data_IF_847973689547
#
_entry.id   IF_847973689547
#
_cell.length_a   1.000
_cell.length_b   1.000
_cell.length_c   1.000
_cell.angle_alpha   90.00
_cell.angle_beta   90.00
_cell.angle_gamma   90.00
#
_symmetry.space_group_name_H-M   'P 1'
#
loop_
_entity.id
_entity.type
_entity.pdbx_description
1 polymer ?
#
# COMPACT_ATOMS: atom_id res chain seq x y z
N UNK A 1 -25.04 8.86 -0.90
CA UNK A 1 -24.33 8.56 -1.04
C UNK A 1 -23.80 7.67 -1.55
N UNK A 2 -22.86 7.88 -2.03
CA UNK A 2 -22.18 6.76 -3.35
C UNK A 2 -22.04 5.79 -2.78
N UNK A 3 -22.16 4.49 -3.09
CA UNK A 3 -21.75 2.95 -3.16
C UNK A 3 -20.30 2.83 -3.46
N UNK A 4 -19.30 2.36 -2.85
CA UNK A 4 -18.19 2.02 -3.37
C UNK A 4 -18.10 0.99 -4.82
N UNK A 5 -17.46 1.63 -5.88
CA UNK A 5 -17.18 0.20 -6.78
C UNK A 5 -16.42 -1.04 -6.20
N UNK A 6 -15.40 -0.85 -5.30
CA UNK A 6 -14.30 -1.73 -4.34
C UNK A 6 -14.47 -1.43 -3.31
N UNK A 7 -14.22 -2.84 -2.40
CA UNK A 7 -14.20 -2.70 -1.23
C UNK A 7 -13.25 -4.09 -0.96
N UNK A 8 -11.85 -3.76 -0.12
CA UNK A 8 -11.12 -4.85 0.50
C UNK A 8 -11.34 -4.02 1.72
N UNK A 9 -10.86 -5.01 2.63
CA UNK A 9 -11.01 -5.40 4.14
C UNK A 9 -10.81 -6.76 4.19
N UNK A 10 -9.24 -6.91 5.20
CA UNK A 10 -8.15 -7.82 5.52
C UNK A 10 -7.94 -7.27 6.78
N UNK A 11 -7.73 -8.51 7.75
CA UNK A 11 -6.53 -8.48 8.71
C UNK A 11 -5.39 -8.05 8.79
N UNK A 12 -4.83 -7.04 9.12
CA UNK A 12 -3.47 -6.84 8.59
C UNK A 12 -3.13 -5.99 7.46
N UNK A 13 -4.07 -5.78 6.69
CA UNK A 13 -3.71 -4.65 5.27
C UNK A 13 -4.66 -3.23 5.69
N UNK A 14 -4.46 -2.02 5.33
CA UNK A 14 -5.13 -1.31 5.39
C UNK A 14 -6.82 -1.71 4.78
N UNK A 15 -7.82 -1.36 5.09
CA UNK A 15 -8.92 -0.73 4.88
C UNK A 15 -9.39 -0.07 3.29
N UNK A 16 -9.65 -0.68 1.96
CA UNK A 16 -9.32 0.14 0.97
C UNK A 16 -11.12 0.37 0.36
N UNK A 17 -11.63 1.63 0.04
CA UNK A 17 -12.98 2.02 -0.86
C UNK A 17 -12.40 2.17 -1.86
N UNK A 18 -13.00 2.18 -3.11
CA UNK A 18 -12.92 2.38 -4.27
C UNK A 18 -14.09 3.14 -5.06
N UNK A 19 -14.02 4.60 -5.75
CA UNK A 19 -15.44 5.19 -5.78
C UNK A 19 -14.80 5.62 -7.37
N UNK A 20 -15.75 6.18 -7.70
CA UNK A 20 -15.58 6.67 -9.45
C UNK A 20 -14.59 8.18 -9.31
N UNK A 21 -14.44 8.98 -8.25
CA UNK A 21 -13.65 10.21 -8.15
C UNK A 21 -12.40 10.03 -7.10
N UNK A 22 -12.68 8.98 -5.97
CA UNK A 22 -11.97 9.19 -5.33
C UNK A 22 -11.80 7.32 -4.68
N UNK A 23 -10.79 7.24 -3.62
CA UNK A 23 -10.91 6.45 -3.17
C UNK A 23 -10.37 6.78 -1.48
N UNK A 24 -11.05 6.00 -0.72
CA UNK A 24 -10.72 6.44 0.48
C UNK A 24 -9.73 4.82 1.42
N UNK A 25 -8.81 5.40 2.31
CA UNK A 25 -7.98 4.23 3.31
C UNK A 25 -8.43 4.39 4.73
N UNK A 26 -8.44 3.75 5.37
CA UNK A 26 -8.56 3.24 6.35
C UNK A 26 -7.05 2.14 7.19
N UNK A 27 -6.75 3.02 8.21
CA UNK A 27 -5.83 2.28 8.79
C UNK A 27 -6.27 1.11 9.83
N UNK A 28 -5.44 0.20 10.22
CA UNK A 28 -5.93 -1.05 10.71
C UNK A 28 -6.08 -0.93 11.92
N UNK A 29 -5.60 0.10 12.51
CA UNK A 29 -5.44 0.22 14.26
C UNK A 29 -6.66 1.55 14.27
N UNK A 30 -6.87 2.67 12.92
CA UNK A 30 -7.46 4.21 12.94
C UNK A 30 -8.63 3.70 12.83
N UNK A 31 -9.67 4.26 13.29
CA UNK A 31 -10.87 4.22 13.04
C UNK A 31 -11.18 5.37 12.35
N UNK A 32 -10.66 5.53 11.57
CA UNK A 32 -11.16 6.66 10.60
C UNK A 32 -10.44 6.68 8.91
N UNK A 33 -11.27 6.62 8.03
CA UNK A 33 -11.45 6.71 6.92
C UNK A 33 -10.10 8.22 5.97
N UNK A 34 -9.07 7.79 5.65
CA UNK A 34 -9.10 9.27 4.67
C UNK A 34 -9.57 9.16 3.86
N UNK A 35 -9.47 10.26 2.67
CA UNK A 35 -10.20 10.08 1.38
C UNK A 35 -8.95 11.18 1.09
N UNK A 36 -9.10 10.75 -0.31
CA UNK A 36 -7.59 10.42 -1.51
C UNK A 36 -8.56 10.92 -2.74
N UNK A 37 -8.66 11.71 -3.26
CA UNK A 37 -9.11 12.82 -4.80
C UNK A 37 -8.17 11.61 -5.93
N UNK A 38 -8.74 11.01 -7.16
CA UNK A 38 -7.41 10.37 -7.73
C UNK A 38 -7.05 11.86 -8.77
N UNK A 39 -7.52 13.13 -8.38
CA UNK A 39 -7.45 14.30 -9.84
C UNK A 39 -5.95 14.82 -8.53
N UNK A 40 -5.63 14.73 -7.23
CA UNK A 40 -4.40 14.91 -6.76
C UNK A 40 -3.30 14.03 -6.45
N UNK A 41 -3.53 12.97 -7.03
CA UNK A 41 -2.97 11.77 -6.74
C UNK A 41 -1.61 11.77 -7.77
N UNK A 42 -0.55 11.61 -7.60
CA UNK A 42 0.34 11.80 -8.71
C UNK A 42 0.22 9.93 -9.09
N UNK A 43 0.62 9.28 -7.89
CA UNK A 43 0.77 7.90 -8.07
C UNK A 43 0.80 7.13 -6.57
N UNK A 44 0.51 5.99 -6.59
CA UNK A 44 0.53 4.65 -5.94
C UNK A 44 1.36 3.89 -6.17
N UNK A 45 2.40 3.29 -5.15
CA UNK A 45 3.15 1.81 -4.73
C UNK A 45 3.16 1.42 -3.49
N UNK A 46 2.52 -0.47 -4.14
CA UNK A 46 3.08 -1.41 -3.40
C UNK A 46 4.60 -1.80 -3.60
N UNK A 47 5.14 -1.62 -2.07
CA UNK A 47 6.68 -2.76 -2.28
C UNK A 47 7.15 -3.27 -1.10
N UNK A 48 8.31 -3.99 -1.49
CA UNK A 48 8.85 -4.74 -0.52
C UNK A 48 9.99 -4.00 0.31
N UNK A 49 10.38 -3.29 1.05
CA UNK A 49 11.79 -2.89 0.86
C UNK A 49 12.84 -3.34 1.11
N UNK A 50 12.94 -4.44 1.12
CA UNK A 50 14.23 -5.47 1.20
C UNK A 50 14.41 -5.87 0.05
N UNK A 51 13.60 -5.55 -1.40
CA UNK A 51 13.99 -5.92 -2.73
C UNK A 51 15.17 -4.99 -3.33
N UNK A 52 15.57 -3.90 -2.44
CA UNK A 52 16.79 -3.15 -2.74
C UNK A 52 18.15 -3.64 -2.65
N UNK A 53 19.02 -3.79 -3.77
CA UNK A 53 20.25 -4.50 -3.86
C UNK A 53 20.96 -4.28 -3.12
N UNK A 54 21.35 -2.89 -2.06
CA UNK A 54 21.73 -2.98 -0.84
C UNK A 54 21.59 -3.82 0.06
N UNK A 55 19.94 -4.00 0.67
CA UNK A 55 19.23 -5.10 1.42
C UNK A 55 19.97 -6.16 1.28
N UNK A 56 19.18 -6.52 -0.32
CA UNK A 56 19.69 -8.14 -0.37
C UNK A 56 21.24 -8.45 0.08
N UNK A 57 22.34 -7.32 -0.79
CA UNK A 57 23.78 -7.79 -0.15
C UNK A 57 23.85 -7.75 1.35
N UNK A 58 23.54 -7.16 2.69
CA UNK A 58 23.30 -7.10 3.33
C UNK A 58 22.93 -8.53 3.62
N UNK A 59 21.67 -9.03 3.45
CA UNK A 59 20.78 -10.17 3.94
C UNK A 59 21.86 -11.42 3.42
N UNK A 60 22.61 -10.84 2.08
CA UNK A 60 23.02 -12.20 1.79
C UNK A 60 24.53 -12.47 2.60
N UNK A 61 24.92 -10.93 3.18
CA UNK A 61 26.30 -11.69 3.95
C UNK A 61 26.18 -11.12 5.42
N UNK A 62 25.41 -11.02 6.01
CA UNK A 62 24.97 -10.93 7.46
C UNK A 62 23.85 -12.23 7.87
N UNK A 63 24.15 -12.88 9.05
CA UNK A 63 23.29 -13.65 9.25
C UNK A 63 22.18 -13.48 10.24
N UNK A 64 22.02 -12.23 10.49
CA UNK A 64 20.98 -11.52 11.24
C UNK A 64 20.16 -11.51 9.73
N UNK A 65 21.01 -10.74 9.38
CA UNK A 65 19.94 -10.10 8.08
C UNK A 65 18.93 -11.37 7.43
N UNK A 66 19.92 -12.59 7.29
CA UNK A 66 19.01 -13.65 6.75
C UNK A 66 17.95 -14.38 8.08
N UNK A 67 17.86 -14.19 8.91
CA UNK A 67 17.11 -14.70 10.14
C UNK A 67 15.49 -13.62 10.12
N UNK A 68 15.96 -12.25 10.20
CA UNK A 68 15.34 -10.84 10.53
C UNK A 68 14.33 -10.28 9.23
N UNK A 69 14.83 -10.64 7.79
CA UNK A 69 14.41 -10.03 6.82
C UNK A 69 13.19 -10.76 6.27
N UNK A 70 12.73 -12.17 6.67
CA UNK A 70 11.50 -12.51 6.39
C UNK A 70 10.00 -11.51 7.32
N UNK A 71 10.39 -10.93 7.97
CA UNK A 71 9.75 -10.71 8.91
C UNK A 71 9.26 -9.07 8.60
N UNK A 72 10.22 -8.67 8.03
CA UNK A 72 9.71 -7.24 7.58
C UNK A 72 8.38 -6.61 6.50
N UNK A 73 7.46 -5.72 6.94
CA UNK A 73 6.71 -5.24 6.56
C UNK A 73 6.57 -4.96 5.14
N UNK A 74 5.52 -4.85 4.31
CA UNK A 74 5.94 -4.37 2.85
C UNK A 74 4.88 -3.05 3.18
N UNK A 75 5.08 -2.01 2.04
CA UNK A 75 4.57 -0.92 2.02
C UNK A 75 3.39 -0.87 1.24
N UNK A 76 2.51 0.20 1.27
CA UNK A 76 1.53 0.95 0.48
C UNK A 76 1.77 2.03 0.93
N UNK A 77 2.18 3.12 -0.60
CA UNK A 77 2.74 4.30 -0.46
C UNK A 77 1.49 5.15 -1.26
N UNK A 78 1.57 6.17 -1.07
CA UNK A 78 0.25 7.16 -2.23
C UNK A 78 1.34 8.34 -2.02
N UNK A 79 1.43 8.82 -3.28
CA UNK A 79 2.20 9.81 -3.73
C UNK A 79 1.45 11.30 -4.17
N UNK A 80 1.17 12.53 -3.32
CA UNK A 80 0.37 13.63 -4.32
C UNK A 80 0.92 13.82 -5.21
N UNK A 81 0.23 15.04 -6.14
CA UNK A 81 1.06 16.03 -7.23
C UNK A 81 1.55 17.43 -6.47
N UNK A 82 1.30 17.23 -5.23
CA UNK A 82 1.51 18.76 -4.34
C UNK A 82 3.12 18.15 -3.23
N UNK A 83 3.46 16.75 -3.97
CA UNK A 83 4.76 16.01 -3.12
C UNK A 83 4.54 15.34 -1.53
N UNK A 84 3.24 15.96 -1.23
CA UNK A 84 3.07 15.34 -0.16
C UNK A 84 2.32 13.33 -0.27
N UNK A 85 3.00 12.99 0.70
CA UNK A 85 2.85 11.42 1.02
C UNK A 85 2.35 10.41 1.95
N UNK A 86 1.89 9.18 2.37
CA UNK A 86 1.14 8.86 3.06
C UNK A 86 1.60 7.48 2.75
N UNK A 87 2.09 6.64 3.86
CA UNK A 87 2.60 5.06 3.58
C UNK A 87 1.87 4.42 4.89
N UNK A 88 1.10 3.66 4.17
CA UNK A 88 0.59 2.26 4.97
C UNK A 88 1.44 1.17 5.27
N UNK A 89 1.82 0.19 6.47
CA UNK A 89 2.20 -1.27 6.59
C UNK A 89 0.95 -2.38 6.02
N UNK A 90 1.71 -3.46 5.40
CA UNK A 90 1.36 -3.97 4.97
C UNK A 90 1.97 -5.49 4.88
N UNK A 91 1.19 -7.01 5.29
CA UNK A 91 2.12 -8.09 5.78
C UNK A 91 2.82 -8.11 4.59
N UNK A 92 4.36 -8.50 4.60
CA UNK A 92 4.99 -9.39 3.51
C UNK A 92 4.58 -10.61 2.95
N UNK A 93 3.43 -10.81 3.15
CA UNK A 93 2.93 -11.67 2.28
C UNK A 93 2.11 -11.26 0.66
N UNK A 94 1.93 -11.86 -0.23
CA UNK A 94 1.01 -11.37 -1.12
C UNK A 94 -0.38 -12.06 -1.21
N UNK A 95 -0.84 -11.21 -1.86
CA UNK A 95 -2.70 -11.08 -1.40
C UNK A 95 -3.10 -10.79 -2.83
N UNK A 96 -3.72 -11.53 -3.91
CA UNK A 96 -4.03 -10.95 -5.13
C UNK A 96 -5.38 -10.65 -5.06
N UNK A 97 -5.93 -10.34 -3.91
CA UNK A 97 -7.27 -9.09 -3.86
C UNK A 97 -6.44 -7.91 -3.10
N UNK A 98 -5.51 -7.36 -2.92
CA UNK A 98 -4.92 -6.34 -2.59
C UNK A 98 -4.34 -5.85 -3.51
N UNK A 99 -3.32 -6.79 -4.37
CA UNK A 99 -2.92 -6.39 -5.84
C UNK A 99 -3.99 -6.26 -7.02
N UNK A 100 -4.98 -6.79 -6.77
CA UNK A 100 -6.07 -6.19 -7.97
C UNK A 100 -6.48 -4.95 -7.51
N UNK A 101 -6.63 -4.53 -6.39
CA UNK A 101 -7.24 -3.49 -5.99
C UNK A 101 -6.07 -1.95 -6.35
N UNK A 102 -4.69 -2.44 -6.35
CA UNK A 102 -3.99 -1.86 -6.14
C UNK A 102 -3.36 -1.44 -7.68
N UNK A 103 -3.77 -2.66 -8.79
CA UNK A 103 -4.30 -2.31 -10.09
C UNK A 103 -5.03 -1.95 -10.40
N UNK A 104 -6.13 -1.58 -9.78
CA UNK A 104 -6.99 -0.49 -10.63
C UNK A 104 -7.40 0.73 -9.89
N UNK A 105 -6.67 0.79 -8.68
CA UNK A 105 -6.27 2.13 -8.51
C UNK A 105 -5.10 2.85 -9.01
N UNK A 106 -4.13 2.38 -10.00
CA UNK A 106 -3.53 2.45 -11.16
C UNK A 106 -4.03 3.21 -12.09
N UNK A 107 -4.83 2.18 -12.51
CA UNK A 107 -5.77 2.46 -13.84
C UNK A 107 -6.64 4.20 -13.63
N UNK A 108 -7.08 4.01 -12.57
CA UNK A 108 -8.16 4.86 -12.51
C UNK A 108 -7.18 6.41 -12.33
N UNK A 109 -5.89 6.79 -11.61
CA UNK A 109 -5.04 7.40 -11.35
C UNK A 109 -4.40 7.86 -12.96
N UNK A 110 -5.00 9.32 -13.02
CA UNK A 110 -4.65 10.13 -14.39
C UNK A 110 -3.55 10.87 -14.36
#
# INVERSE_FOLDING_TARGET
MSNPDLVFSQKGYPDIKVYEGHFEIKESDINIYKRYNYNEIEKVRHYNPNKNFWMQLYIATSLIGRLFSHDDPWYFKIYKKNGAEWTYKTPPERNSKFDSIIKELKTRIK
#
